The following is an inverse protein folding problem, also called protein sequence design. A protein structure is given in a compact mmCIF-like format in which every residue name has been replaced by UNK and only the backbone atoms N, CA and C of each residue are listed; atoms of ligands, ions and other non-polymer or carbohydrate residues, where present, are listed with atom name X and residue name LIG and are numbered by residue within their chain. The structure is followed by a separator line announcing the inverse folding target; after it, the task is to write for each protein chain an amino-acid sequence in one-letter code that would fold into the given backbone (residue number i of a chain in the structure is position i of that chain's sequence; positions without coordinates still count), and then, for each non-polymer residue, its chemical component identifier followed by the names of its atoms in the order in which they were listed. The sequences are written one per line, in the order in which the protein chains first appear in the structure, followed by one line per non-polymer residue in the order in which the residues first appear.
data_IF_438913321617
#
_entry.id   IF_438913321617
#
_cell.length_a   1.000
_cell.length_b   1.000
_cell.length_c   1.000
_cell.angle_alpha   90.00
_cell.angle_beta   90.00
_cell.angle_gamma   90.00
#
_symmetry.space_group_name_H-M   'P 1'
#
loop_
_entity.id
_entity.type
_entity.pdbx_description
1 polymer ?
#
# COMPACT_ATOMS: atom_id res chain seq x y z
N UNK A 1 15.70 22.15 -9.10
CA UNK A 1 15.98 21.25 -7.83
C UNK A 1 14.34 21.84 -6.62
N UNK A 2 13.54 21.02 -7.15
CA UNK A 2 13.30 21.60 -5.41
C UNK A 2 13.49 21.21 -4.00
N UNK A 3 13.71 22.18 -3.20
CA UNK A 3 14.23 22.61 -2.40
C UNK A 3 13.53 21.56 -1.29
N UNK A 4 13.86 20.75 -0.78
CA UNK A 4 12.59 20.00 0.12
C UNK A 4 13.12 20.37 1.62
N UNK A 5 11.92 20.35 2.35
CA UNK A 5 12.54 20.74 3.83
C UNK A 5 13.34 19.34 4.29
N UNK A 6 13.70 19.37 5.78
CA UNK A 6 14.40 18.33 5.93
C UNK A 6 13.21 17.44 7.05
N UNK A 7 12.15 17.67 7.01
CA UNK A 7 11.17 17.09 7.53
C UNK A 7 10.65 16.10 6.26
N UNK A 8 10.09 16.55 4.95
CA UNK A 8 10.06 15.96 4.13
C UNK A 8 10.84 14.81 3.54
N UNK A 9 12.00 15.14 3.50
CA UNK A 9 13.33 14.01 3.22
C UNK A 9 13.41 13.13 4.03
N UNK A 10 13.19 13.41 5.57
CA UNK A 10 13.42 12.45 6.65
C UNK A 10 11.86 11.08 6.55
N UNK A 11 10.89 12.07 6.22
CA UNK A 11 9.57 11.06 6.22
C UNK A 11 9.53 10.37 4.42
N UNK A 12 10.21 10.74 3.49
CA UNK A 12 10.02 10.31 2.48
C UNK A 12 11.11 8.99 2.66
N UNK A 13 12.29 9.61 3.56
CA UNK A 13 12.92 8.10 3.49
C UNK A 13 12.85 7.36 3.92
N UNK A 14 11.98 7.63 5.29
CA UNK A 14 10.80 6.00 5.54
C UNK A 14 10.28 5.11 4.89
N UNK A 15 9.66 5.82 3.87
CA UNK A 15 8.45 5.11 2.78
C UNK A 15 10.02 4.58 1.56
N UNK A 16 10.62 5.11 1.61
CA UNK A 16 12.00 4.20 0.91
C UNK A 16 12.69 3.05 1.79
N UNK A 17 12.57 3.09 2.71
CA UNK A 17 13.20 1.89 3.40
C UNK A 17 11.49 0.63 3.61
N UNK A 18 10.34 1.17 3.91
CA UNK A 18 9.00 0.37 4.35
C UNK A 18 9.19 -0.41 3.09
N UNK A 19 8.97 0.37 2.46
CA UNK A 19 8.43 -0.24 0.46
C UNK A 19 9.14 -1.16 0.04
N UNK A 20 10.18 -1.87 0.67
CA UNK A 20 11.16 -2.63 0.87
C UNK A 20 10.31 -3.90 0.62
N UNK A 21 9.62 -3.92 2.23
CA UNK A 21 8.65 -4.99 2.51
C UNK A 21 7.65 -5.63 1.91
N UNK A 22 7.01 -4.65 1.70
CA UNK A 22 5.88 -4.91 0.46
C UNK A 22 6.24 -5.21 -0.80
N UNK A 23 7.02 -4.86 -1.55
CA UNK A 23 8.09 -5.14 -2.84
C UNK A 23 8.75 -6.61 -2.67
N UNK A 24 9.34 -6.19 -2.01
CA UNK A 24 10.45 -7.98 -2.25
C UNK A 24 9.84 -9.14 -0.74
N UNK A 25 9.12 -8.55 0.18
CA UNK A 25 8.63 -9.66 0.82
C UNK A 25 7.26 -10.51 0.53
N UNK A 26 6.00 -9.19 0.87
CA UNK A 26 5.03 -9.21 0.42
C UNK A 26 4.91 -9.77 -1.02
N UNK A 27 5.20 -9.18 -1.98
CA UNK A 27 4.59 -9.44 -3.48
C UNK A 27 5.30 -10.49 -4.13
N UNK A 28 6.74 -10.60 -3.39
CA UNK A 28 7.59 -11.65 -4.60
C UNK A 28 8.23 -13.00 -3.98
N UNK A 29 9.11 -12.94 -2.36
CA UNK A 29 10.01 -14.04 -1.77
C UNK A 29 9.13 -14.26 -1.10
N UNK A 30 8.31 -14.13 0.25
CA UNK A 30 7.32 -14.89 0.78
C UNK A 30 6.25 -15.42 0.33
N UNK A 31 5.61 -15.23 -0.66
CA UNK A 31 4.43 -16.24 -1.46
C UNK A 31 5.33 -17.31 -2.16
N UNK A 32 6.76 -17.22 -2.62
CA UNK A 32 7.24 -18.32 -3.47
C UNK A 32 8.11 -19.40 -2.37
N UNK A 33 8.66 -18.56 -1.32
CA UNK A 33 9.34 -19.62 -0.34
C UNK A 33 8.74 -19.67 0.71
N UNK A 34 7.40 -19.53 1.18
CA UNK A 34 6.27 -19.84 1.86
C UNK A 34 5.83 -21.68 1.15
N UNK A 35 5.99 -21.27 -0.12
CA UNK A 35 5.49 -22.60 -0.66
C UNK A 35 6.35 -23.44 -0.76
N UNK A 36 7.36 -23.08 -1.43
CA UNK A 36 8.35 -23.92 -1.55
C UNK A 36 9.71 -24.61 -0.71
N UNK A 37 9.41 -23.92 0.37
CA UNK A 37 10.36 -23.88 1.64
C UNK A 37 9.53 -24.15 3.08
N UNK A 38 8.58 -23.11 3.74
CA UNK A 38 8.35 -23.13 4.69
C UNK A 38 7.66 -23.90 4.66
N UNK A 39 6.51 -24.42 3.37
CA UNK A 39 5.65 -25.63 3.13
C UNK A 39 5.82 -26.30 2.73
N UNK A 40 7.39 -27.00 2.63
CA UNK A 40 7.91 -28.17 1.81
C UNK A 40 7.07 -29.54 2.25
N UNK A 41 6.63 -30.49 0.84
CA UNK A 41 5.69 -31.45 1.09
C UNK A 41 4.51 -31.16 1.05
N UNK A 42 4.16 -29.92 0.60
CA UNK A 42 2.12 -30.12 1.19
C UNK A 42 1.95 -29.06 -0.26
N UNK A 43 0.99 -29.64 -0.26
CA UNK A 43 -0.29 -29.30 -1.74
C UNK A 43 -0.28 -27.74 -1.57
N UNK A 44 -0.07 -27.73 -2.85
CA UNK A 44 0.18 -25.87 -3.51
C UNK A 44 -1.15 -25.14 -3.24
N UNK A 45 -2.26 -25.80 -2.82
CA UNK A 45 -3.27 -25.04 -3.09
C UNK A 45 -3.83 -24.65 -1.27
N UNK A 46 -3.33 -26.25 -0.77
CA UNK A 46 -3.18 -25.63 0.77
C UNK A 46 -2.46 -24.45 1.37
N UNK A 47 -0.96 -24.66 0.57
CA UNK A 47 -0.17 -23.55 1.24
C UNK A 47 -0.61 -22.39 0.58
N UNK A 48 -1.27 -22.10 -0.65
CA UNK A 48 -2.12 -20.88 -0.83
C UNK A 48 -3.51 -20.38 0.06
N UNK A 49 -3.74 -21.56 0.43
CA UNK A 49 -4.98 -21.21 1.40
C UNK A 49 -4.50 -20.68 2.82
N UNK A 50 -3.63 -21.10 3.28
CA UNK A 50 -2.48 -20.72 4.70
C UNK A 50 -2.00 -19.36 3.95
N UNK A 51 -1.47 -18.90 3.06
CA UNK A 51 -0.66 -17.69 2.70
C UNK A 51 -1.90 -16.57 2.70
N UNK A 52 -3.36 -17.04 2.09
CA UNK A 52 -4.61 -16.07 1.93
C UNK A 52 -4.99 -15.85 3.76
N UNK A 53 -5.00 -17.35 4.34
CA UNK A 53 -5.65 -16.79 6.07
C UNK A 53 -4.64 -15.97 6.70
N UNK A 54 -3.16 -16.41 6.27
CA UNK A 54 -2.22 -14.86 6.86
C UNK A 54 -2.49 -13.21 6.37
N UNK A 55 -2.94 -13.16 5.30
CA UNK A 55 -3.24 -12.14 4.81
C UNK A 55 -4.33 -11.55 5.33
N UNK A 56 -5.42 -12.24 5.37
CA UNK A 56 -6.88 -11.88 5.70
C UNK A 56 -6.65 -11.47 7.21
N UNK A 57 -6.02 -12.41 7.63
CA UNK A 57 -5.71 -11.85 8.99
C UNK A 57 -5.35 -10.69 9.83
N UNK A 58 -4.04 -10.63 9.04
CA UNK A 58 -3.35 -8.72 8.89
C UNK A 58 -4.23 -7.95 8.34
N UNK A 59 -4.48 -7.87 7.57
CA UNK A 59 -5.74 -7.20 7.09
C UNK A 59 -6.86 -7.08 8.09
N UNK A 60 -7.51 -8.41 8.83
CA UNK A 60 -8.50 -7.75 9.89
C UNK A 60 -8.00 -7.23 10.92
N UNK A 61 -7.20 -7.50 11.66
CA UNK A 61 -5.86 -6.99 12.74
C UNK A 61 -5.84 -5.49 12.12
N UNK A 62 -5.44 -5.22 11.47
CA UNK A 62 -5.42 -3.51 10.64
C UNK A 62 -6.47 -2.68 10.77
N UNK A 63 -7.37 -3.37 9.74
CA UNK A 63 -8.37 -2.69 9.54
C UNK A 63 -9.48 -2.37 11.08
N UNK A 64 -9.45 -3.30 11.85
CA UNK A 64 -10.39 -3.00 13.25
C UNK A 64 -9.44 -2.51 14.15
N UNK A 65 -7.87 -2.17 14.20
CA UNK A 65 -6.85 -1.40 15.15
C UNK A 65 -6.38 -0.37 14.76
N UNK A 66 -6.44 -0.20 13.04
CA UNK A 66 -5.89 1.21 12.60
C UNK A 66 -6.77 2.87 13.69
N UNK A 67 -8.26 2.90 13.47
CA UNK A 67 -8.67 4.16 13.53
C UNK A 67 -8.96 4.25 15.36
N UNK A 68 -8.63 2.92 16.06
CA UNK A 68 -8.43 3.00 17.49
C UNK A 68 -6.94 3.64 17.62
N UNK A 69 -6.13 2.98 16.96
CA UNK A 69 -4.20 3.54 17.04
C UNK A 69 -4.18 5.14 16.52
N UNK A 70 -4.82 5.17 15.48
CA UNK A 70 -4.89 6.70 15.23
C UNK A 70 -5.53 7.39 16.13
N UNK A 71 -6.92 7.20 16.32
CA UNK A 71 -7.01 8.60 17.64
C UNK A 71 -6.20 8.29 19.21
N UNK A 72 -5.93 7.28 19.51
CA UNK A 72 -5.05 7.56 20.49
C UNK A 72 -3.49 8.04 20.17
N UNK A 73 -3.10 7.92 19.11
CA UNK A 73 -1.76 8.93 18.41
C UNK A 73 -2.03 10.14 18.38
N UNK A 74 -3.35 10.68 18.16
CA UNK A 74 -3.77 11.94 18.15
C UNK A 74 -3.48 12.59 19.30
N UNK A 75 -4.43 12.04 20.03
CA UNK A 75 -4.60 12.50 21.31
C UNK A 75 -3.44 12.76 21.89
N UNK A 76 -2.44 11.35 22.02
CA UNK A 76 -1.21 11.71 23.27
C UNK A 76 0.09 12.81 22.03
N UNK A 77 -0.30 12.80 20.96
CA UNK A 77 0.58 14.03 20.12
C UNK A 77 2.14 12.75 19.87
N UNK A 78 1.59 11.68 20.01
CA UNK A 78 2.97 10.57 20.05
C UNK A 78 3.01 9.70 18.12
N UNK A 79 2.11 10.41 17.11
CA UNK A 79 2.23 9.54 15.86
C UNK A 79 3.25 8.89 15.35
N UNK A 80 4.72 9.82 15.45
CA UNK A 80 6.31 9.53 15.24
C UNK A 80 6.80 8.50 16.16
N UNK A 81 6.40 8.68 17.45
CA UNK A 81 6.74 7.65 18.32
C UNK A 81 5.72 6.02 17.93
N UNK A 82 4.87 6.08 17.50
CA UNK A 82 4.15 5.08 17.12
C UNK A 82 4.53 4.13 15.81
N UNK A 83 4.63 5.48 14.76
CA UNK A 83 5.35 5.14 13.31
C UNK A 83 6.80 4.51 13.50
N UNK A 84 7.48 4.91 14.63
CA UNK A 84 8.70 4.11 14.75
C UNK A 84 9.05 2.59 15.76
N UNK A 85 7.99 3.12 16.24
CA UNK A 85 7.75 1.65 16.95
C UNK A 85 7.27 1.09 16.32
N UNK A 86 6.06 0.75 15.37
CA UNK A 86 5.58 -0.30 14.08
C UNK A 86 6.69 -0.63 13.06
N UNK A 87 7.13 0.73 12.87
CA UNK A 87 8.86 0.01 12.07
C UNK A 87 9.91 -0.86 12.51
N UNK A 88 10.19 -0.42 14.20
CA UNK A 88 11.25 -1.12 14.33
C UNK A 88 10.43 -2.89 14.85
N UNK A 89 9.00 -3.04 15.48
CA UNK A 89 8.79 -4.27 15.45
C UNK A 89 7.92 -4.84 14.40
N UNK A 90 7.83 -4.27 13.24
CA UNK A 90 7.68 -5.21 11.87
C UNK A 90 9.53 -5.37 11.00
N UNK A 91 10.57 -4.39 11.21
CA UNK A 91 11.56 -4.82 11.10
C UNK A 91 11.86 -6.57 11.86
N UNK A 92 11.70 -6.34 13.23
CA UNK A 92 12.62 -7.57 13.95
C UNK A 92 11.19 -8.98 13.95
N UNK A 93 10.23 -8.36 13.61
CA UNK A 93 8.94 -9.72 12.63
C UNK A 93 9.54 -10.58 11.61
N UNK A 94 10.02 -9.17 10.84
CA UNK A 94 11.12 -9.34 9.22
C UNK A 94 12.15 -10.32 9.52
N UNK A 95 12.85 -9.80 10.41
CA UNK A 95 14.70 -10.05 10.81
C UNK A 95 14.11 -11.77 11.36
N UNK A 96 13.35 -12.21 12.00
CA UNK A 96 13.20 -13.18 12.90
C UNK A 96 12.18 -14.38 11.44
N UNK A 97 11.97 -13.93 10.52
CA UNK A 97 11.50 -15.17 9.30
C UNK A 97 13.11 -15.35 9.03
N UNK A 98 14.52 -14.87 9.11
CA UNK A 98 15.62 -15.59 8.73
C UNK A 98 15.85 -17.08 9.72
N UNK A 99 15.27 -17.07 10.54
CA UNK A 99 15.78 -18.41 11.88
C UNK A 99 14.69 -19.05 11.42
N UNK A 100 13.61 -18.74 10.36
CA UNK A 100 12.60 -20.22 10.22
C UNK A 100 13.40 -21.08 9.26
N UNK A 101 12.99 -22.63 10.08
CA UNK A 101 13.83 -23.32 9.19
C UNK A 101 12.53 -24.04 8.03
N UNK A 102 12.93 -25.26 7.49
CA UNK A 102 12.37 -26.05 6.38
C UNK A 102 10.68 -26.74 7.19
N UNK A 103 9.99 -26.53 6.52
CA UNK A 103 8.94 -27.47 7.10
C UNK A 103 7.95 -25.96 7.95
N UNK A 104 8.60 -25.16 8.76
CA UNK A 104 7.91 -24.61 9.73
C UNK A 104 7.55 -23.46 9.29
N UNK A 105 6.23 -23.84 8.63
CA UNK A 105 5.11 -22.99 7.83
C UNK A 105 4.46 -22.17 8.90
N UNK A 106 4.52 -22.55 10.69
CA UNK A 106 3.32 -21.93 11.21
C UNK A 106 3.94 -20.63 12.07
N UNK A 107 5.15 -20.41 11.75
CA UNK A 107 6.29 -19.77 12.50
C UNK A 107 6.89 -18.79 11.15
N UNK A 108 6.88 -19.05 10.23
CA UNK A 108 6.69 -18.19 9.27
C UNK A 108 5.66 -17.34 8.79
N UNK A 109 4.27 -17.87 9.24
CA UNK A 109 3.09 -17.68 8.77
C UNK A 109 2.79 -16.92 10.08
N UNK A 110 3.21 -16.76 10.98
CA UNK A 110 3.19 -15.55 12.46
C UNK A 110 3.83 -14.80 12.29
N UNK A 111 5.08 -14.95 12.25
CA UNK A 111 5.84 -13.48 11.82
C UNK A 111 5.57 -12.75 10.68
N UNK A 112 5.71 -13.35 9.47
CA UNK A 112 5.29 -12.52 8.29
C UNK A 112 3.62 -11.66 8.56
N UNK A 113 2.71 -12.54 9.36
CA UNK A 113 1.72 -11.68 9.42
C UNK A 113 1.25 -10.40 10.69
N UNK A 114 2.60 -10.96 11.23
CA UNK A 114 2.73 -9.47 12.81
C UNK A 114 3.80 -8.75 11.91
N UNK A 115 4.49 -8.37 11.26
CA UNK A 115 5.15 -8.05 10.37
C UNK A 115 4.46 -7.13 9.33
N UNK A 116 3.46 -7.54 8.78
CA UNK A 116 2.45 -7.06 8.21
C UNK A 116 1.40 -6.14 8.93
N UNK A 117 1.17 -6.57 9.85
CA UNK A 117 0.51 -5.74 10.95
C UNK A 117 0.95 -4.76 11.10
N UNK A 118 2.38 -4.54 11.46
CA UNK A 118 3.08 -3.18 11.48
C UNK A 118 3.38 -2.65 11.15
N UNK A 119 3.84 -2.97 9.58
CA UNK A 119 3.79 -2.13 8.24
C UNK A 119 2.91 -1.68 8.03
N UNK A 120 1.42 -2.04 8.25
CA UNK A 120 0.32 -1.17 7.73
C UNK A 120 -0.31 -0.46 9.29
N UNK A 121 0.13 -0.37 10.43
CA UNK A 121 0.13 0.59 11.43
C UNK A 121 1.20 1.28 10.68
N UNK A 122 2.43 1.31 10.34
CA UNK A 122 3.55 2.21 10.47
C UNK A 122 3.19 3.18 9.04
N UNK A 123 2.44 2.48 7.97
CA UNK A 123 1.74 3.62 6.85
C UNK A 123 0.38 4.15 7.59
N UNK A 124 -0.63 3.72 8.13
CA UNK A 124 -1.20 4.92 9.12
C UNK A 124 -1.02 6.26 9.69
N UNK A 125 0.08 5.96 10.67
CA UNK A 125 0.37 6.78 11.36
C UNK A 125 1.64 7.50 9.97
N UNK A 126 2.65 7.13 9.48
CA UNK A 126 2.97 7.66 8.33
C UNK A 126 1.94 8.65 7.18
N UNK A 127 0.80 8.30 6.66
CA UNK A 127 -0.07 8.83 5.99
C UNK A 127 -0.49 9.79 6.95
N UNK A 128 -1.05 9.66 7.94
CA UNK A 128 -1.35 10.92 8.88
C UNK A 128 -0.36 12.14 9.00
N UNK A 129 0.47 11.61 8.97
CA UNK A 129 1.83 12.88 9.34
C UNK A 129 2.29 13.55 8.13
N UNK A 130 1.48 13.49 6.56
CA UNK A 130 1.65 14.30 6.03
C UNK A 130 1.07 15.12 6.25
N UNK A 131 -0.11 15.39 7.02
CA UNK A 131 -0.71 16.71 7.43
C UNK A 131 0.42 17.87 7.86
N UNK A 132 0.90 16.89 8.54
CA UNK A 132 2.53 18.11 9.45
C UNK A 132 3.76 17.98 8.61
N UNK A 133 4.14 17.65 7.74
CA UNK A 133 5.06 17.44 7.25
C UNK A 133 5.05 18.13 6.03
N UNK A 134 4.30 18.19 4.89
CA UNK A 134 3.98 19.28 4.43
C UNK A 134 3.27 20.76 4.29
N UNK A 135 4.21 21.48 3.23
CA UNK A 135 3.63 23.01 3.55
C UNK A 135 2.55 22.92 2.86
N UNK A 136 2.16 24.28 3.78
CA UNK A 136 0.75 24.78 3.38
C UNK A 136 0.68 24.75 1.64
N UNK A 137 -0.44 23.75 1.06
CA UNK A 137 -0.50 23.99 -0.53
C UNK A 137 -0.12 22.93 -1.41
N UNK A 138 1.37 22.17 -0.48
CA UNK A 138 1.72 21.45 -1.33
C UNK A 138 1.63 20.07 -0.96
N UNK A 139 0.71 19.42 -0.66
CA UNK A 139 0.20 18.12 -0.30
C UNK A 139 0.54 17.03 -1.15
N UNK A 140 0.34 17.36 -2.71
CA UNK A 140 0.04 16.90 -3.58
C UNK A 140 1.70 16.29 -3.99
N UNK A 141 2.28 17.05 -4.11
CA UNK A 141 4.11 16.86 -4.30
C UNK A 141 4.66 16.43 -3.06
N UNK A 142 4.47 16.57 -1.87
CA UNK A 142 4.55 16.25 -0.61
C UNK A 142 4.27 13.84 -0.68
N UNK A 143 3.16 14.02 -1.25
CA UNK A 143 2.35 12.76 -1.14
C UNK A 143 3.26 12.20 -2.34
N UNK A 144 3.87 12.78 -3.43
CA UNK A 144 4.41 12.53 -4.54
C UNK A 144 5.78 11.43 -4.27
N UNK A 145 6.11 12.58 -3.77
CA UNK A 145 7.66 12.04 -3.24
C UNK A 145 7.98 10.79 -1.94
N UNK A 146 7.10 11.01 -1.22
CA UNK A 146 6.56 9.93 -0.75
C UNK A 146 6.30 7.97 -1.33
N UNK A 147 5.60 8.72 -2.38
CA UNK A 147 5.29 7.55 -3.32
C UNK A 147 6.90 7.12 -4.24
N UNK A 148 7.00 8.19 -4.71
CA UNK A 148 8.66 8.54 -5.56
C UNK A 148 9.70 7.37 -4.56
N UNK A 149 9.79 7.64 -3.42
CA UNK A 149 11.04 7.19 -2.76
C UNK A 149 10.16 5.96 -2.58
N UNK A 150 9.34 5.46 -2.61
CA UNK A 150 8.66 3.90 -1.86
C UNK A 150 9.31 3.34 -3.64
N UNK A 151 8.78 3.56 -4.66
CA UNK A 151 9.21 2.53 -5.92
C UNK A 151 10.21 2.82 -5.90
N UNK A 152 11.42 3.74 -6.07
CA UNK A 152 12.70 3.72 -6.08
C UNK A 152 13.27 3.27 -5.03
N UNK A 153 13.09 3.11 -3.62
CA UNK A 153 13.19 2.06 -2.69
C UNK A 153 13.42 0.63 -2.59
N UNK A 154 11.91 0.40 -2.50
CA UNK A 154 11.37 -1.05 -2.76
C UNK A 154 11.97 -1.97 -4.61
N UNK A 155 11.57 -0.62 -5.34
CA UNK A 155 12.58 -1.70 -6.81
C UNK A 155 13.79 -1.69 -6.78
N UNK A 156 14.55 -1.12 -6.20
CA UNK A 156 16.42 -0.85 -6.23
C UNK A 156 16.44 -2.20 -5.35
N UNK A 157 15.66 -2.19 -4.40
CA UNK A 157 16.37 -3.56 -2.87
C UNK A 157 15.49 -4.90 -4.08
N UNK A 158 14.56 -4.83 -4.59
CA UNK A 158 13.94 -6.08 -4.93
C UNK A 158 14.52 -6.20 -6.47
N UNK A 159 15.24 -5.73 -6.89
CA UNK A 159 16.54 -5.93 -8.37
C UNK A 159 17.57 -6.55 -7.73
N UNK A 160 18.18 -6.16 -6.53
CA UNK A 160 19.01 -6.46 -5.26
C UNK A 160 18.97 -7.95 -5.28
N UNK A 161 17.37 -8.23 -4.79
CA UNK A 161 16.90 -9.59 -4.29
C UNK A 161 16.97 -10.50 -5.03
N UNK A 162 16.72 -9.97 -6.53
CA UNK A 162 16.34 -10.53 -7.50
C UNK A 162 17.93 -11.42 -7.66
N UNK A 163 18.46 -10.67 -7.96
CA UNK A 163 20.03 -10.98 -8.53
C UNK A 163 20.85 -11.90 -7.62
N UNK A 164 20.28 -11.25 -6.25
CA UNK A 164 21.14 -12.47 -4.74
C UNK A 164 20.17 -13.85 -5.12
N UNK A 165 18.81 -13.92 -5.74
CA UNK A 165 18.10 -15.15 -5.50
C UNK A 165 18.59 -16.18 -6.90
N UNK A 166 19.13 -14.95 -8.32
CA UNK A 166 19.51 -15.49 -9.12
C UNK A 166 21.05 -16.63 -9.38
N UNK A 167 21.66 -15.26 -8.20
CA UNK A 167 23.27 -15.47 -8.61
C UNK A 167 23.92 -15.87 -6.96
N UNK A 168 23.36 -17.01 -6.57
CA UNK A 168 23.77 -16.65 -4.59
C UNK A 168 25.09 -17.05 -4.39
N UNK A 169 26.08 -17.21 -5.64
CA UNK A 169 27.40 -17.59 -5.47
C UNK A 169 27.77 -16.19 -5.43
N UNK A 170 27.42 -15.42 -5.87
CA UNK A 170 28.19 -13.84 -5.94
C UNK A 170 28.20 -13.00 -5.15
N UNK A 171 27.30 -14.02 -3.93
CA UNK A 171 26.99 -12.88 -2.53
C UNK A 171 27.91 -14.54 -1.30
N UNK A 172 28.24 -15.26 -2.48
CA UNK A 172 29.40 -15.70 -1.13
C UNK A 172 27.86 -16.88 -0.33
N UNK A 173 26.59 -17.13 -1.10
CA UNK A 173 25.60 -17.73 -0.45
C UNK A 173 25.70 -19.57 -1.43
N UNK A 174 24.84 -20.56 -0.82
CA UNK A 174 25.03 -21.38 -1.21
C UNK A 174 24.31 -21.75 -2.10
N UNK A 175 22.76 -21.41 -2.20
CA UNK A 175 21.72 -21.76 -3.07
C UNK A 175 20.69 -20.35 -2.40
N UNK A 176 19.77 -20.49 -3.34
CA UNK A 176 18.61 -19.26 -3.95
C UNK A 176 17.82 -19.18 -2.25
N UNK A 177 17.89 -20.80 -1.99
CA UNK A 177 17.09 -20.37 -0.43
C UNK A 177 17.76 -20.22 0.43
N UNK A 178 19.63 -19.91 0.74
CA UNK A 178 20.03 -19.07 1.41
C UNK A 178 19.97 -17.75 1.15
N UNK A 179 20.16 -17.35 -0.14
CA UNK A 179 19.92 -15.84 -0.63
C UNK A 179 18.04 -15.57 -0.22
N UNK A 180 17.03 -16.24 -0.16
CA UNK A 180 15.95 -15.30 0.53
C UNK A 180 16.01 -15.45 1.91
N UNK A 181 16.76 -16.23 2.84
CA UNK A 181 17.10 -15.95 4.50
C UNK A 181 17.32 -14.68 4.63
N UNK A 182 18.39 -14.71 3.59
CA UNK A 182 19.55 -12.95 3.60
C UNK A 182 18.94 -11.94 3.17
N UNK A 183 18.31 -12.48 2.12
CA UNK A 183 17.08 -10.89 1.97
C UNK A 183 16.06 -10.59 2.98
N UNK A 184 15.41 -11.49 3.68
CA UNK A 184 14.48 -11.54 4.45
C UNK A 184 15.42 -10.49 5.52
N UNK A 185 16.70 -10.74 5.75
CA UNK A 185 17.09 -9.80 7.17
C UNK A 185 17.62 -8.90 6.62
N UNK A 186 18.25 -8.74 5.70
CA UNK A 186 18.53 -7.22 4.74
C UNK A 186 17.25 -6.34 4.74
N UNK A 187 16.11 -6.78 4.31
CA UNK A 187 14.41 -6.21 4.08
C UNK A 187 14.56 -5.39 5.61
N UNK A 188 14.77 -6.17 6.52
CA UNK A 188 14.83 -5.59 7.94
C UNK A 188 15.60 -4.48 8.22
N UNK A 189 16.82 -4.55 8.05
CA UNK A 189 17.93 -3.45 8.06
C UNK A 189 18.11 -2.66 7.08
N UNK A 190 17.19 -2.75 6.37
CA UNK A 190 17.17 -1.58 4.97
C UNK A 190 15.81 -0.67 5.67
N UNK A 191 14.99 -1.18 6.31
CA UNK A 191 13.66 -1.09 6.70
C UNK A 191 13.94 -0.26 8.08
N UNK A 192 14.78 -0.51 9.13
CA UNK A 192 15.21 0.50 9.76
C UNK A 192 16.00 1.30 9.67
N UNK A 193 17.51 1.43 8.96
CA UNK A 193 18.04 2.28 8.22
C UNK A 193 17.67 3.28 7.90
N UNK A 194 16.64 2.97 7.18
CA UNK A 194 16.17 4.56 6.73
C UNK A 194 14.78 5.09 7.27
N UNK A 195 14.46 4.54 8.46
CA UNK A 195 14.08 4.56 9.32
C UNK A 195 14.52 6.12 10.08
N UNK A 196 15.79 6.00 10.48
CA UNK A 196 16.32 6.32 11.09
C UNK A 196 16.31 8.18 10.97
N UNK A 197 16.63 8.75 9.26
CA UNK A 197 15.87 10.19 9.24
C UNK A 197 15.12 10.84 9.97
N UNK A 198 13.71 10.11 9.52
CA UNK A 198 12.76 10.24 10.49
C UNK A 198 12.68 10.67 11.95
N UNK A 199 13.06 10.04 12.53
CA UNK A 199 13.67 10.36 14.17
C UNK A 199 14.21 11.36 14.28
N UNK A 200 15.59 11.69 13.94
CA UNK A 200 15.91 12.56 13.60
C UNK A 200 15.69 13.99 13.20
N UNK A 201 14.89 14.00 11.74
CA UNK A 201 14.75 15.29 11.12
C UNK A 201 13.25 15.84 11.02
N UNK A 202 12.10 15.13 11.65
CA UNK A 202 10.43 15.02 11.38
C UNK A 202 10.31 15.43 13.07
N UNK A 203 9.66 16.17 13.64
CA UNK A 203 9.64 16.55 14.60
C UNK A 203 8.42 16.10 14.61
N UNK A 204 8.13 15.36 16.35
CA UNK A 204 6.66 14.46 16.80
C UNK A 204 5.68 16.04 16.64
N UNK A 205 3.87 15.49 15.90
CA UNK A 205 3.31 16.33 15.74
C UNK A 205 3.29 17.30 16.84
N UNK A 206 2.38 18.47 16.90
CA UNK A 206 1.30 18.87 18.02
C UNK A 206 0.73 17.87 18.50
N UNK A 207 0.28 17.65 20.07
CA UNK A 207 -1.04 17.11 20.68
C UNK A 207 -0.63 17.78 21.80
N UNK A 208 -1.93 17.05 22.91
CA UNK A 208 -1.91 17.24 24.21
C UNK A 208 -0.79 16.77 25.08
N UNK A 209 -0.16 16.44 24.84
CA UNK A 209 1.07 15.28 25.47
C UNK A 209 0.96 14.79 26.54
N UNK A 210 -0.60 14.14 26.70
CA UNK A 210 -0.86 13.20 27.61
C UNK A 210 -0.26 12.21 27.98
N UNK A 211 -0.65 11.33 29.18
CA UNK A 211 -0.20 9.90 29.50
C UNK A 211 -1.27 9.25 28.38
N UNK A 212 -0.07 7.88 27.73
CA UNK A 212 -0.45 7.08 27.12
C UNK A 212 -2.19 6.78 27.75
N UNK A 213 -2.10 6.05 28.79
CA UNK A 213 -3.22 5.61 29.43
C UNK A 213 -4.95 6.58 29.42
N UNK A 214 -4.35 8.32 29.36
CA UNK A 214 -5.36 9.27 29.52
C UNK A 214 -5.78 9.51 27.88
N UNK A 215 -4.43 9.08 27.14
CA UNK A 215 -4.65 9.09 25.30
C UNK A 215 -5.87 7.74 24.82
N UNK A 216 -5.80 6.83 25.24
CA UNK A 216 -6.45 5.42 25.17
C UNK A 216 -7.62 5.93 25.59
N UNK A 217 -8.09 6.34 26.89
CA UNK A 217 -9.73 6.55 26.97
C UNK A 217 -10.04 8.01 25.99
N UNK A 218 -9.27 8.74 26.01
CA UNK A 218 -10.23 9.85 25.10
C UNK A 218 -10.22 9.41 24.00
N UNK A 219 -9.00 9.12 23.26
CA UNK A 219 -9.00 8.51 21.94
C UNK A 219 -10.07 7.77 21.70
N UNK A 220 -10.58 6.43 22.25
CA UNK A 220 -11.65 5.51 22.10
C UNK A 220 -13.06 6.09 22.14
N UNK A 221 -13.21 7.80 23.57
CA UNK A 221 -14.23 8.28 23.28
C UNK A 221 -14.60 8.83 22.15
N UNK A 222 -13.13 9.60 21.80
CA UNK A 222 -13.19 10.59 20.34
C UNK A 222 -13.72 9.41 19.13
N UNK A 223 -13.07 8.45 19.16
CA UNK A 223 -13.43 7.76 17.94
C UNK A 223 -14.81 7.08 17.83
N UNK A 224 -15.48 6.63 18.93
CA UNK A 224 -17.59 6.58 19.22
C UNK A 224 -17.79 7.67 18.64
N UNK A 225 -17.64 9.34 19.18
CA UNK A 225 -18.76 10.17 18.72
C UNK A 225 -18.17 10.45 17.50
N UNK A 226 -17.31 10.06 16.43
CA UNK A 226 -16.62 10.20 15.13
C UNK A 226 -17.62 9.58 14.48
N UNK A 227 -17.64 7.90 14.67
CA UNK A 227 -18.07 6.93 14.59
C UNK A 227 -19.78 7.16 13.84
N UNK A 228 -20.36 7.94 15.72
CA UNK A 228 -21.78 8.27 15.34
C UNK A 228 -21.98 9.57 15.03
N UNK A 229 -20.69 10.28 14.08
CA UNK A 229 -21.41 11.45 13.61
C UNK A 229 -20.38 11.68 12.18
N UNK A 230 -19.58 10.61 11.74
CA UNK A 230 -19.21 10.67 10.82
C UNK A 230 -19.89 11.07 9.33
N UNK A 231 -21.31 10.74 9.00
CA UNK A 231 -22.00 11.69 8.35
C UNK A 231 -22.39 13.15 8.52
N UNK A 232 -21.98 13.43 9.46
CA UNK A 232 -21.62 15.17 9.49
C UNK A 232 -21.00 15.45 9.17
N UNK A 233 -19.87 15.21 8.94
CA UNK A 233 -18.41 15.23 7.72
C UNK A 233 -18.77 14.68 6.13
N UNK A 234 -19.86 15.33 5.56
CA UNK A 234 -20.11 14.79 4.45
C UNK A 234 -19.22 15.21 3.47
N UNK A 235 -18.06 15.71 3.17
CA UNK A 235 -17.12 15.35 2.08
C UNK A 235 -16.25 14.60 2.36
N UNK A 236 -16.36 14.33 3.78
CA UNK A 236 -14.89 13.10 4.05
C UNK A 236 -15.51 11.90 4.00
N UNK A 237 -17.32 11.31 4.23
CA UNK A 237 -17.90 10.27 4.63
C UNK A 237 -17.92 10.37 2.99
N UNK A 238 -18.37 11.15 1.94
CA UNK A 238 -18.50 10.73 0.54
C UNK A 238 -17.71 10.38 -0.30
N UNK A 239 -16.42 10.68 0.23
CA UNK A 239 -14.96 10.49 -0.04
C UNK A 239 -14.71 9.29 0.02
N UNK A 240 -14.76 9.04 0.99
CA UNK A 240 -14.27 7.77 1.81
C UNK A 240 -14.82 6.43 0.88
N UNK A 241 -16.29 6.65 0.92
CA UNK A 241 -17.07 5.56 0.06
C UNK A 241 -16.57 5.77 -1.37
N UNK A 242 -16.46 6.82 -2.27
CA UNK A 242 -15.72 6.66 -3.49
C UNK A 242 -14.09 6.15 -3.35
N UNK A 243 -13.69 6.73 -3.00
CA UNK A 243 -12.08 6.10 -2.68
C UNK A 243 -12.22 4.32 -2.41
N UNK A 244 -13.26 4.10 -1.36
CA UNK A 244 -13.59 2.75 -1.28
C UNK A 244 -13.66 1.87 -2.94
N UNK A 245 -14.48 2.17 -3.04
CA UNK A 245 -15.40 1.52 -4.72
C UNK A 245 -14.15 1.66 -4.98
N UNK A 246 -13.48 2.65 -5.70
CA UNK A 246 -12.17 2.67 -7.15
C UNK A 246 -11.59 2.30 -7.06
N UNK A 247 -10.79 2.17 -5.42
CA UNK A 247 -9.57 1.62 -5.47
C UNK A 247 -9.61 0.13 -4.87
N UNK A 248 -10.90 -0.18 -4.61
CA UNK A 248 -10.62 -2.06 -4.88
C UNK A 248 -11.15 -2.48 -6.54
N UNK A 249 -11.21 -1.40 -7.43
CA UNK A 249 -10.99 -1.99 -8.82
C UNK A 249 -9.66 -1.91 -9.21
N UNK A 250 -8.68 -0.77 -7.94
CA UNK A 250 -7.23 -0.34 -8.47
C UNK A 250 -6.28 -1.62 -7.96
N UNK A 251 -6.59 -1.66 -6.87
CA UNK A 251 -6.35 -3.21 -5.74
C UNK A 251 -6.30 -4.86 -6.78
N UNK A 252 -7.92 -4.73 -7.34
CA UNK A 252 -7.91 -5.61 -7.82
C UNK A 252 -7.31 -5.80 -9.16
N UNK A 253 -7.04 -4.82 -10.08
CA UNK A 253 -6.42 -4.67 -11.23
C UNK A 253 -4.98 -5.02 -10.98
N UNK A 254 -3.95 -4.62 -9.96
CA UNK A 254 -3.40 -4.96 -9.05
C UNK A 254 -2.86 -6.41 -8.66
N UNK A 255 -3.68 -6.98 -7.96
CA UNK A 255 -3.92 -8.21 -7.37
C UNK A 255 -3.98 -9.53 -8.72
N UNK A 256 -4.81 -9.13 -9.69
CA UNK A 256 -5.09 -10.34 -10.79
C UNK A 256 -4.33 -10.10 -12.17
N UNK A 257 -3.54 -9.48 -11.95
CA UNK A 257 -3.14 -9.50 -13.13
C UNK A 257 -2.04 -10.01 -13.96
N UNK A 258 -1.47 -10.78 -13.00
CA UNK A 258 -0.70 -11.80 -12.50
C UNK A 258 -1.32 -13.39 -13.55
N UNK A 259 -2.25 -13.27 -12.56
CA UNK A 259 -3.65 -14.60 -12.63
C UNK A 259 -3.81 -14.43 -14.40
N UNK A 260 -4.36 -12.98 -14.43
CA UNK A 260 -4.98 -12.98 -15.77
C UNK A 260 -4.47 -13.25 -16.55
N UNK A 261 -3.14 -12.68 -16.82
CA UNK A 261 -1.63 -13.07 -17.77
C UNK A 261 -1.62 -14.58 -18.02
N UNK A 262 -1.60 -15.13 -16.98
CA UNK A 262 -1.12 -16.54 -16.61
C UNK A 262 -2.35 -17.56 -17.60
N UNK A 263 -3.70 -17.00 -17.32
CA UNK A 263 -4.86 -17.71 -17.36
C UNK A 263 -5.17 -17.34 -19.03
N UNK A 264 -4.38 -16.61 -19.59
CA UNK A 264 -4.21 -16.20 -21.07
C UNK A 264 -3.08 -16.37 -22.14
N UNK A 265 -2.07 -17.24 -20.85
CA UNK A 265 -1.33 -18.09 -21.92
C UNK A 265 0.35 -17.57 -21.99
N UNK A 266 0.12 -16.40 -20.82
CA UNK A 266 1.86 -15.84 -20.85
C UNK A 266 2.88 -16.52 -19.76
N UNK A 267 3.91 -16.84 -20.27
CA UNK A 267 5.13 -17.34 -19.58
C UNK A 267 5.26 -16.02 -18.40
N UNK A 268 5.78 -17.09 -17.28
CA UNK A 268 6.43 -16.92 -16.06
C UNK A 268 7.05 -15.53 -15.90
N UNK A 269 8.02 -15.69 -17.27
CA UNK A 269 9.58 -14.21 -17.26
C UNK A 269 8.31 -13.07 -17.58
N UNK A 270 7.43 -13.06 -18.60
CA UNK A 270 6.59 -12.40 -18.91
C UNK A 270 6.06 -11.46 -17.66
N UNK A 271 5.30 -12.53 -17.12
CA UNK A 271 4.77 -11.48 -16.15
C UNK A 271 5.63 -10.62 -14.45
N UNK A 272 6.72 -11.41 -14.67
CA UNK A 272 8.29 -10.77 -13.31
C UNK A 272 8.41 -9.86 -13.92
N UNK A 273 8.57 -9.68 -15.56
CA UNK A 273 9.18 -8.50 -16.26
C UNK A 273 8.24 -7.25 -16.25
N UNK A 274 6.63 -7.78 -16.60
CA UNK A 274 5.97 -6.88 -16.33
C UNK A 274 5.58 -6.54 -15.16
N UNK A 275 5.70 -6.91 -13.74
CA UNK A 275 5.61 -6.43 -12.36
C UNK A 275 7.01 -5.29 -12.11
N UNK A 276 7.86 -5.70 -12.45
CA UNK A 276 9.24 -4.74 -12.61
C UNK A 276 9.23 -3.13 -13.49
N UNK A 277 8.62 -3.87 -14.55
CA UNK A 277 8.02 -2.32 -15.24
C UNK A 277 7.11 -1.30 -14.63
N UNK A 278 6.12 -2.12 -13.96
CA UNK A 278 5.26 -0.70 -13.25
C UNK A 278 5.85 -0.52 -12.15
N UNK A 279 7.07 -0.77 -11.42
CA UNK A 279 7.54 -0.83 -10.69
C UNK A 279 8.41 0.66 -10.78
N UNK A 280 9.01 0.62 -12.34
CA UNK A 280 10.34 1.30 -12.56
C UNK A 280 9.47 2.46 -13.02
N UNK A 281 8.66 2.35 -13.78
CA UNK A 281 7.15 3.09 -14.81
C UNK A 281 6.58 3.74 -13.64
N UNK A 282 6.31 3.55 -12.73
CA UNK A 282 5.48 4.23 -10.98
C UNK A 282 6.81 5.50 -10.48
N UNK A 283 7.90 5.20 -10.70
CA UNK A 283 8.45 6.45 -10.37
C UNK A 283 8.72 7.96 -10.80
N UNK A 284 8.76 8.12 -12.26
CA UNK A 284 8.66 9.23 -12.59
C UNK A 284 7.10 9.27 -12.94
N UNK A 285 6.35 8.59 -12.70
CA UNK A 285 4.38 8.85 -12.72
C UNK A 285 4.33 9.25 -11.59
N UNK A 286 4.87 9.44 -10.14
CA UNK A 286 4.53 9.60 -8.73
C UNK A 286 4.65 10.79 -9.00
N UNK A 287 6.17 11.32 -9.65
CA UNK A 287 6.35 13.11 -9.70
C UNK A 287 5.12 13.83 -10.44
N UNK A 288 5.17 13.40 -11.63
CA UNK A 288 4.18 13.45 -12.90
C UNK A 288 2.72 13.51 -12.36
N UNK A 289 2.12 12.86 -11.54
CA UNK A 289 0.85 13.01 -10.80
C UNK A 289 0.92 14.11 -9.50
N UNK A 290 1.87 14.26 -9.22
CA UNK A 290 2.34 15.32 -8.16
C UNK A 290 2.14 16.63 -8.48
N UNK A 291 2.61 16.93 -9.86
CA UNK A 291 2.77 17.72 -10.72
C UNK A 291 1.37 18.47 -11.23
N UNK A 292 0.61 16.88 -11.64
CA UNK A 292 -0.65 17.24 -11.92
C UNK A 292 -1.70 17.91 -11.01
N UNK A 293 -1.45 17.08 -9.45
CA UNK A 293 -2.35 17.36 -8.87
C UNK A 293 -2.11 18.77 -8.63
N UNK A 294 -1.05 19.83 -8.22
CA UNK A 294 -0.85 20.95 -8.07
C UNK A 294 -1.27 22.07 -8.83
N UNK A 295 -1.40 21.09 -10.10
CA UNK A 295 -1.90 22.07 -11.52
C UNK A 295 -3.18 22.38 -11.87
N UNK A 296 -4.13 21.34 -11.55
CA UNK A 296 -5.40 21.10 -11.89
C UNK A 296 -6.35 20.55 -10.48
N UNK A 297 -5.62 20.29 -9.79
CA UNK A 297 -5.96 19.63 -8.59
C UNK A 297 -6.55 18.16 -8.94
N UNK A 298 -6.05 17.48 -6.67
CA UNK A 298 -6.24 16.23 -6.70
C UNK A 298 -6.98 15.55 -7.50
N UNK A 299 -8.37 15.83 -7.50
CA UNK A 299 -10.10 15.03 -7.58
C UNK A 299 -9.93 14.85 -9.31
N UNK A 300 -9.10 15.85 -10.25
CA UNK A 300 -8.95 15.85 -11.74
C UNK A 300 -8.14 14.80 -12.27
N UNK A 301 -6.69 14.99 -11.56
CA UNK A 301 -5.86 13.85 -11.20
C UNK A 301 -6.13 12.11 -11.23
N UNK A 302 -7.37 12.11 -9.99
CA UNK A 302 -7.76 10.92 -9.51
C UNK A 302 -8.66 10.23 -11.08
N UNK A 303 -9.38 11.26 -11.17
CA UNK A 303 -10.33 11.44 -12.77
C UNK A 303 -9.95 11.02 -13.91
N UNK A 304 -8.09 11.57 -13.90
CA UNK A 304 -7.66 11.09 -15.43
C UNK A 304 -6.98 9.68 -15.07
N UNK A 305 -6.58 9.06 -13.78
CA UNK A 305 -6.27 7.73 -13.53
C UNK A 305 -7.22 6.69 -13.67
N UNK A 306 -8.55 7.09 -12.86
CA UNK A 306 -9.74 5.94 -13.56
C UNK A 306 -9.94 5.77 -14.80
N UNK A 307 -10.01 7.56 -16.00
CA UNK A 307 -10.15 6.86 -16.82
C UNK A 307 -9.33 5.48 -17.27
N UNK A 308 -7.89 6.45 -17.43
CA UNK A 308 -6.65 5.03 -18.03
C UNK A 308 -7.12 4.17 -17.43
N UNK A 309 -7.42 3.52 -16.05
CA UNK A 309 -7.69 2.08 -15.61
C UNK A 309 -8.93 1.39 -16.34
N UNK A 310 -10.13 2.42 -16.49
CA UNK A 310 -11.45 2.18 -17.95
C UNK A 310 -10.54 1.54 -18.91
N UNK A 311 -9.32 2.38 -19.54
CA UNK A 311 -9.27 2.14 -20.90
C UNK A 311 -8.31 0.28 -21.11
N UNK A 312 -6.91 0.84 -19.81
CA UNK A 312 -6.37 -0.46 -19.49
C UNK A 312 -7.86 -1.58 -19.22
N UNK A 313 -8.65 -1.56 -18.74
CA UNK A 313 -9.44 -3.06 -18.33
C UNK A 313 -10.17 -3.15 -19.69
N UNK A 314 -10.42 -2.59 -20.54
CA UNK A 314 -10.90 -2.81 -21.89
C UNK A 314 -9.74 -3.10 -23.28
N UNK A 315 -8.38 -2.32 -22.26
CA UNK A 315 -7.50 -3.39 -23.78
C UNK A 315 -7.03 -4.58 -23.13
N UNK A 316 -6.96 -5.13 -21.81
CA UNK A 316 -6.74 -6.02 -21.23
C UNK A 316 -7.85 -7.32 -22.16
N UNK A 317 -9.17 -7.02 -22.00
CA UNK A 317 -9.67 -7.85 -22.77
C UNK A 317 -9.84 -8.33 -24.12
N UNK A 318 -8.91 -7.37 -25.20
CA UNK A 318 -8.67 -7.57 -26.81
C UNK A 318 -7.21 -7.95 -26.83
N UNK A 319 -6.37 -7.92 -25.71
CA UNK A 319 -4.75 -8.45 -25.80
C UNK A 319 -4.57 -10.19 -26.25
N UNK A 320 -3.70 -10.03 -26.93
CA UNK A 320 -3.25 -11.36 -27.35
C UNK A 320 -1.93 -11.74 -26.98
N UNK A 321 -0.39 -10.67 -26.54
CA UNK A 321 0.34 -10.88 -26.92
C UNK A 321 0.82 -10.27 -25.81
N UNK A 322 2.64 -10.81 -25.50
CA UNK A 322 2.94 -10.29 -24.58
C UNK A 322 3.68 -8.96 -24.45
N UNK A 323 4.00 -8.80 -25.34
CA UNK A 323 4.33 -6.73 -26.01
C UNK A 323 2.92 -6.03 -25.51
N UNK A 324 1.85 -6.80 -25.65
CA UNK A 324 0.33 -5.82 -25.35
C UNK A 324 0.11 -6.03 -23.89
N UNK A 325 1.37 -7.10 -23.24
CA UNK A 325 1.10 -7.19 -21.84
C UNK A 325 2.35 -5.92 -21.42
N UNK A 326 3.01 -6.34 -21.77
CA UNK A 326 4.06 -4.76 -21.14
C UNK A 326 3.58 -3.46 -21.25
N UNK A 327 2.30 -3.28 -22.43
CA UNK A 327 1.90 -1.80 -22.51
C UNK A 327 1.27 -1.70 -21.12
N UNK A 328 0.36 -2.37 -21.39
CA UNK A 328 -0.70 -2.68 -20.38
C UNK A 328 -0.26 -2.42 -19.17
N UNK A 329 0.85 -3.14 -18.63
CA UNK A 329 1.90 -2.89 -17.23
C UNK A 329 2.50 -1.60 -16.77
N UNK A 330 3.08 -0.86 -18.16
CA UNK A 330 3.70 0.36 -18.14
C UNK A 330 2.24 1.50 -17.88
N UNK A 331 0.83 1.16 -18.52
CA UNK A 331 0.11 2.26 -18.48
C UNK A 331 -0.65 2.08 -17.06
N UNK A 332 -0.67 0.69 -16.29
CA UNK A 332 -1.04 0.46 -15.03
C UNK A 332 0.32 1.24 -14.02
N UNK A 333 1.70 1.01 -14.73
CA UNK A 333 2.47 1.80 -13.45
C UNK A 333 2.55 3.12 -13.45
N UNK A 334 2.01 3.81 -14.53
CA UNK A 334 1.85 5.29 -14.95
C UNK A 334 0.86 5.78 -14.33
N UNK A 335 -0.23 5.31 -13.68
CA UNK A 335 -1.50 5.76 -12.62
C UNK A 335 -1.52 5.23 -11.43
N UNK A 336 -1.22 4.14 -11.18
CA UNK A 336 -1.21 3.01 -9.94
C UNK A 336 -1.03 3.92 -8.99
N UNK A 337 0.34 4.77 -8.90
CA UNK A 337 0.63 5.56 -7.81
C UNK A 337 -0.03 6.95 -7.80
N UNK A 338 -0.29 7.00 -8.96
CA UNK A 338 -0.89 8.38 -9.15
C UNK A 338 -2.57 8.45 -8.63
N UNK A 339 -3.29 7.53 -8.63
CA UNK A 339 -4.76 7.47 -7.82
C UNK A 339 -4.41 7.45 -6.47
N UNK A 340 -3.46 6.64 -6.10
CA UNK A 340 -3.48 6.48 -4.76
C UNK A 340 -2.56 7.54 -3.80
N UNK A 341 -1.43 8.48 -4.30
CA UNK A 341 -1.02 9.58 -3.88
C UNK A 341 -1.87 10.65 -4.01
N UNK A 342 -2.63 10.88 -4.87
CA UNK A 342 -3.70 12.18 -5.22
C UNK A 342 -5.40 11.57 -4.08
N UNK A 343 -5.69 10.85 -4.05
CA UNK A 343 -6.39 9.94 -3.01
C UNK A 343 -5.57 10.52 -1.53
N UNK A 344 -4.63 10.03 -1.14
CA UNK A 344 -3.94 10.48 -0.16
C UNK A 344 -4.01 12.05 0.56
N UNK A 345 -3.15 12.06 -0.47
CA UNK A 345 -3.36 14.50 -0.89
C UNK A 345 -4.85 14.74 -0.67
N UNK A 346 -5.49 14.16 -1.43
CA UNK A 346 -7.23 15.04 -1.41
C UNK A 346 -7.53 15.20 0.47
N UNK A 347 -7.34 13.48 0.96
CA UNK A 347 -7.75 13.59 1.80
C UNK A 347 -7.04 13.90 2.75
N UNK A 348 -6.40 13.96 3.05
CA UNK A 348 -5.35 15.39 3.60
C UNK A 348 -5.87 16.50 3.72
N UNK A 349 -6.60 17.39 2.81
CA UNK A 349 -6.99 18.25 2.59
C UNK A 349 -8.61 18.27 3.28
N UNK A 350 -9.24 17.48 3.09
CA UNK A 350 -10.52 17.16 4.01
C UNK A 350 -10.84 16.97 5.18
N UNK A 351 -9.71 16.77 5.71
CA UNK A 351 -9.66 16.22 7.06
C UNK A 351 -8.84 17.03 8.17
N UNK A 352 -9.52 17.21 9.37
CA UNK A 352 -8.73 18.39 10.44
C UNK A 352 -7.08 17.54 10.67
N UNK A 353 -6.75 18.62 11.16
CA UNK A 353 -5.13 18.23 11.23
C UNK A 353 -4.59 17.52 12.73
N UNK A 354 -5.87 17.92 13.55
CA UNK A 354 -5.71 17.79 15.07
C UNK A 354 -6.23 16.13 15.46
N UNK A 355 -6.63 15.66 14.09
CA UNK A 355 -7.83 14.30 14.28
C UNK A 355 -7.30 13.53 12.89
N UNK A 356 -5.93 14.21 12.02
CA UNK A 356 -5.37 13.25 10.88
C UNK A 356 -5.32 12.18 11.33
N UNK A 357 -4.45 10.96 12.62
CA UNK A 357 -4.34 9.85 12.89
C UNK A 357 -5.60 8.94 12.78
N UNK A 358 -6.49 9.71 13.09
CA UNK A 358 -8.29 8.79 13.23
C UNK A 358 -8.47 8.81 11.89
N UNK A 359 -8.72 9.92 11.28
CA UNK A 359 -9.19 9.91 9.80
C UNK A 359 -8.28 9.11 8.93
N UNK A 360 -7.11 8.76 9.08
CA UNK A 360 -5.97 8.22 7.86
C UNK A 360 -6.27 6.61 8.59
N UNK A 361 -6.95 6.27 9.71
CA UNK A 361 -7.28 4.87 10.31
C UNK A 361 -8.36 4.66 9.61
N UNK A 362 -9.35 5.19 9.58
CA UNK A 362 -10.47 5.08 8.73
C UNK A 362 -10.50 5.17 7.34
N UNK A 363 -9.48 5.83 6.71
CA UNK A 363 -8.87 5.59 5.13
C UNK A 363 -8.33 4.56 4.96
N UNK A 364 -7.23 3.95 6.28
CA UNK A 364 -5.96 2.75 5.64
C UNK A 364 -7.04 1.61 6.04
N UNK A 365 -7.98 1.90 6.82
CA UNK A 365 -9.38 0.70 6.92
C UNK A 365 -9.83 0.33 6.31
N UNK A 366 -10.39 0.96 5.18
CA UNK A 366 -11.27 1.16 3.89
C UNK A 366 -10.45 0.48 2.88
N UNK A 367 -9.18 0.83 2.91
CA UNK A 367 -8.49 0.51 1.77
C UNK A 367 -7.92 -1.17 2.15
N UNK A 368 -7.60 -1.58 3.15
CA UNK A 368 -7.71 -3.08 3.39
C UNK A 368 -8.84 -3.54 3.06
N UNK A 369 -9.88 -3.00 3.31
CA UNK A 369 -11.06 -3.77 2.52
C UNK A 369 -11.65 -3.77 1.39
N UNK A 370 -10.68 -2.83 0.70
CA UNK A 370 -11.13 -2.81 -0.84
C UNK A 370 -10.52 -3.67 -0.99
N UNK A 371 -9.97 -4.49 -1.03
CA UNK A 371 -9.96 -5.73 -1.84
C UNK A 371 -10.56 -7.51 -1.84
N UNK A 372 -12.09 -6.99 -1.48
CA UNK A 372 -12.96 -8.42 -1.25
C UNK A 372 -13.83 -8.65 -2.52
N UNK A 373 -14.44 -7.03 -3.16
CA UNK A 373 -15.51 -6.79 -3.85
C UNK A 373 -15.15 -7.06 -5.58
N UNK A 374 -13.90 -6.86 -5.70
CA UNK A 374 -13.62 -6.69 -7.12
C UNK A 374 -13.29 -8.59 -7.43
N UNK A 375 -12.17 -8.76 -6.93
CA UNK A 375 -11.57 -10.34 -6.84
C UNK A 375 -13.45 -11.38 -6.95
N UNK A 376 -14.27 -11.20 -6.21
CA UNK A 376 -15.18 -11.62 -6.15
C UNK A 376 -16.26 -10.84 -7.51
N UNK A 377 -15.92 -10.09 -8.04
CA UNK A 377 -16.95 -9.57 -9.40
C UNK A 377 -16.25 -10.46 -10.56
N UNK A 378 -14.71 -9.85 -10.23
CA UNK A 378 -13.89 -11.01 -11.36
C UNK A 378 -14.51 -12.39 -11.56
N UNK A 379 -14.13 -13.11 -10.50
CA UNK A 379 -14.33 -14.34 -10.25
C UNK A 379 -15.77 -15.28 -10.60
N UNK A 380 -16.98 -13.79 -9.91
CA UNK A 380 -18.38 -14.50 -10.41
C UNK A 380 -18.47 -14.21 -11.63
N UNK A 381 -18.04 -13.42 -12.41
CA UNK A 381 -18.35 -12.76 -14.04
C UNK A 381 -17.30 -14.14 -14.90
N UNK A 382 -16.44 -14.35 -14.25
CA UNK A 382 -15.57 -15.63 -15.05
C UNK A 382 -15.80 -17.11 -15.14
N UNK A 383 -17.05 -17.76 -13.97
CA UNK A 383 -17.38 -18.76 -14.06
C UNK A 383 -19.20 -18.80 -14.43
N UNK A 384 -19.36 -17.29 -14.68
CA UNK A 384 -20.76 -17.25 -15.47
C UNK A 384 -20.56 -17.14 -17.34
N UNK A 385 -19.78 -16.83 -17.36
CA UNK A 385 -19.22 -16.29 -18.95
C UNK A 385 -18.50 -17.47 -19.38
N UNK A 386 -17.36 -18.06 -18.50
CA UNK A 386 -16.59 -19.11 -19.01
C UNK A 386 -15.59 -18.17 -19.74
N UNK A 387 -15.08 -17.19 -19.40
CA UNK A 387 -14.18 -16.40 -19.80
C UNK A 387 -13.28 -15.06 -19.24
N UNK A 388 -12.30 -15.20 -18.08
CA UNK A 388 -11.12 -14.47 -18.03
C UNK A 388 -11.42 -13.07 -18.90
N UNK A 389 -11.49 -12.78 -20.33
CA UNK A 389 -11.37 -11.86 -21.23
C UNK A 389 -12.85 -11.34 -20.77
N UNK A 390 -13.90 -11.86 -20.49
CA UNK A 390 -15.27 -11.06 -19.96
C UNK A 390 -15.14 -10.28 -18.60
N UNK A 391 -14.35 -11.75 -17.66
CA UNK A 391 -14.39 -11.10 -16.59
C UNK A 391 -13.54 -9.96 -15.79
N UNK A 392 -12.59 -9.48 -16.80
CA UNK A 392 -11.67 -7.86 -16.62
C UNK A 392 -12.34 -6.61 -16.86
N UNK A 393 -13.44 -6.90 -17.74
CA UNK A 393 -14.24 -5.29 -18.00
C UNK A 393 -15.42 -5.47 -16.81
N UNK A 394 -15.42 -5.89 -15.70
CA UNK A 394 -16.28 -6.32 -14.66
C UNK A 394 -16.04 -4.94 -13.46
N UNK A 395 -14.68 -4.99 -13.53
CA UNK A 395 -14.07 -3.91 -12.82
C UNK A 395 -13.86 -2.20 -13.22
N UNK A 396 -14.72 -2.19 -14.35
CA UNK A 396 -14.92 -0.92 -14.80
C UNK A 396 -16.21 -0.55 -14.09
N UNK A 397 -17.11 -1.06 -13.73
CA UNK A 397 -18.26 -0.69 -12.77
C UNK A 397 -17.53 0.27 -11.81
N UNK A 398 -16.68 -0.35 -10.67
CA UNK A 398 -16.46 0.31 -9.73
C UNK A 398 -15.62 1.51 -10.11
N UNK A 399 -14.75 1.43 -11.09
CA UNK A 399 -14.07 2.42 -11.47
C UNK A 399 -15.38 3.54 -12.08
N UNK A 400 -16.28 2.80 -12.75
CA UNK A 400 -17.61 4.29 -13.29
C UNK A 400 -18.06 4.86 -11.86
N UNK A 401 -18.51 3.85 -11.04
CA UNK A 401 -19.18 4.00 -9.93
C UNK A 401 -18.20 5.11 -8.68
N UNK A 402 -17.09 4.85 -8.66
CA UNK A 402 -16.28 5.13 -7.52
C UNK A 402 -16.17 6.57 -8.14
N UNK A 403 -15.95 6.96 -9.84
CA UNK A 403 -15.70 8.16 -10.18
C UNK A 403 -16.60 8.90 -10.40
N UNK A 404 -18.27 8.46 -10.63
CA UNK A 404 -19.59 9.42 -10.20
C UNK A 404 -19.73 9.53 -8.73
N UNK A 405 -19.45 8.89 -7.51
CA UNK A 405 -19.52 9.46 -6.25
C UNK A 405 -18.38 10.54 -6.06
N UNK A 406 -17.55 10.56 -6.54
CA UNK A 406 -16.67 11.22 -6.20
C UNK A 406 -16.97 12.74 -7.25
N UNK A 407 -17.70 12.86 -7.93
CA UNK A 407 -18.45 13.93 -8.65
C UNK A 407 -19.37 14.73 -7.60
N UNK A 408 -19.45 14.04 -6.87
CA UNK A 408 -19.98 14.81 -5.25
C UNK A 408 -19.66 15.24 -4.31
N UNK A 409 -18.55 14.86 -4.04
CA UNK A 409 -17.30 15.57 -2.99
C UNK A 409 -17.15 17.04 -3.78
N UNK A 410 -17.79 17.88 -2.02
CA UNK A 410 -17.66 19.46 -2.71
C UNK A 410 -16.16 19.84 -2.14
N UNK A 411 -15.33 20.19 -2.82
CA UNK A 411 -14.45 20.90 -2.99
C UNK A 411 -14.45 22.23 -2.11
N UNK A 412 -14.08 22.57 -1.22
CA UNK A 412 -14.23 23.87 0.28
C UNK A 412 -14.77 23.82 1.41
N UNK A 413 -15.62 22.59 1.53
CA UNK A 413 -15.83 22.88 2.88
C UNK A 413 -14.61 21.91 4.12
N UNK A 414 -14.06 23.01 4.48
CA UNK A 414 -13.15 21.67 5.55
C UNK A 414 -14.19 21.66 6.64
N UNK A 415 -14.33 20.59 7.00
CA UNK A 415 -14.32 20.10 8.28
C UNK A 415 -13.98 20.99 9.28
N UNK A 416 -14.85 21.50 10.23
CA UNK A 416 -14.72 22.75 11.14
C UNK A 416 -14.19 21.66 12.70
N UNK A 417 -13.01 22.51 13.37
CA UNK A 417 -12.51 22.06 14.25
C UNK A 417 -12.85 21.35 15.29
#
# INVERSE_FOLDING_TARGET
MLKLSRKVKGWALYYWGNHAFTTAIITVFFPIFFKDYWNHGVDPSVSTFRLGLANSGASLIVALSAPILGAIADKGGHKKRFLLSSAFLGAIMAFALHFVDLGQWQWAMAFYMAASVFYWWGNVFGDSMLVSVAEPGKFDMTSAIGYFSGYLGGGLFLVLGVFMSLKPQWFGLADAASAVKVIVMLTAGWWLLFSIPLWFWVPEPAGERESITVSVSRGLRQLAETFRHVRSYKPVFIFLIAYWVYIDGVNTVIQMAVDYGKAIGFGTSDLILAVLLVQFVGVPAALMFGRIGERVGPRHGIFIGLAVYVFVSVFAAFMHTAWQFYLLAAMVGLVQGGVQLLSRSYYARLVPAERAGEFFGFYNMLGEFAAIIGPVLIGTVSIMTGSPRASILSVIVLFALGALLLTRVKTGERVPA
#
